data_IF_600263011005
#
_entry.id   IF_600263011005
#
_cell.length_a   1.000
_cell.length_b   1.000
_cell.length_c   1.000
_cell.angle_alpha   90.00
_cell.angle_beta   90.00
_cell.angle_gamma   90.00
#
_symmetry.space_group_name_H-M   'P 1'
#
loop_
_entity.id
_entity.type
_entity.pdbx_description
1 polymer ?
#
# COMPACT_ATOMS: atom_id res chain seq x y z
N UNK A 1 21.99 -5.60 15.67
CA UNK A 1 21.38 -5.68 14.23
C UNK A 1 21.94 -7.60 14.34
N UNK A 2 20.43 -7.55 13.95
CA UNK A 2 20.50 -9.28 13.71
C UNK A 2 21.00 -9.81 12.30
N UNK A 3 22.48 -10.79 12.34
CA UNK A 3 22.87 -11.22 11.29
C UNK A 3 22.40 -11.79 9.90
N UNK A 4 21.87 -11.83 8.83
CA UNK A 4 21.13 -12.06 8.23
C UNK A 4 22.26 -13.33 7.74
N UNK A 5 21.19 -14.21 7.16
CA UNK A 5 21.88 -15.80 6.77
C UNK A 5 22.23 -15.87 5.69
N UNK A 6 23.01 -16.73 5.21
CA UNK A 6 23.61 -16.44 3.87
C UNK A 6 22.70 -16.88 2.94
N UNK A 7 21.62 -17.87 3.40
CA UNK A 7 20.97 -18.24 2.42
C UNK A 7 19.81 -17.33 1.95
N UNK A 8 19.12 -16.10 3.01
CA UNK A 8 18.46 -15.51 3.00
C UNK A 8 18.75 -13.90 2.32
N UNK A 9 20.29 -13.68 2.48
CA UNK A 9 21.49 -12.92 1.38
C UNK A 9 21.01 -13.36 0.07
N UNK A 10 21.35 -14.43 -0.30
CA UNK A 10 21.00 -14.93 -1.60
C UNK A 10 19.48 -15.23 -1.94
N UNK A 11 18.36 -15.58 -1.08
CA UNK A 11 17.39 -15.00 -2.03
C UNK A 11 16.91 -13.51 -1.90
N UNK A 12 17.23 -12.21 -1.03
CA UNK A 12 17.12 -11.25 -1.36
C UNK A 12 17.98 -10.73 -2.90
N UNK A 13 19.39 -11.02 -2.90
CA UNK A 13 19.70 -11.20 -4.29
C UNK A 13 18.99 -11.35 -5.84
N UNK A 14 18.74 -12.73 -5.32
CA UNK A 14 17.60 -13.16 -6.70
C UNK A 14 17.02 -12.87 -6.53
N UNK A 15 15.96 -12.26 -5.80
CA UNK A 15 14.64 -11.48 -6.39
C UNK A 15 14.88 -10.06 -6.64
N UNK A 16 15.75 -9.21 -6.03
CA UNK A 16 16.47 -7.93 -6.95
C UNK A 16 16.75 -8.29 -8.02
N UNK A 17 17.54 -9.08 -8.39
CA UNK A 17 17.85 -9.50 -9.78
C UNK A 17 16.86 -10.08 -10.77
N UNK A 18 15.95 -10.75 -10.45
CA UNK A 18 14.82 -10.68 -11.31
C UNK A 18 13.75 -9.44 -11.59
N UNK A 19 13.54 -9.14 -10.48
CA UNK A 19 12.85 -7.82 -10.29
C UNK A 19 13.65 -6.33 -11.49
N UNK A 20 15.25 -6.57 -11.43
CA UNK A 20 15.43 -5.58 -12.12
C UNK A 20 15.28 -6.14 -13.50
N UNK A 21 15.17 -7.47 -14.29
CA UNK A 21 14.80 -8.02 -15.32
C UNK A 21 13.61 -8.10 -15.78
N UNK A 22 12.85 -7.98 -14.67
CA UNK A 22 11.20 -7.82 -14.71
C UNK A 22 11.04 -6.52 -15.47
N UNK A 23 11.69 -5.55 -14.75
CA UNK A 23 11.38 -4.08 -14.90
C UNK A 23 11.69 -3.61 -16.64
N UNK A 24 13.50 -4.31 -16.39
CA UNK A 24 14.00 -3.93 -17.98
C UNK A 24 12.60 -4.45 -19.13
N UNK A 25 12.35 -5.73 -19.20
CA UNK A 25 11.31 -6.44 -19.90
C UNK A 25 10.00 -5.64 -20.19
N UNK A 26 9.61 -5.08 -19.01
CA UNK A 26 8.19 -4.20 -18.99
C UNK A 26 8.21 -2.89 -19.49
N UNK A 27 10.07 -2.44 -19.33
CA UNK A 27 10.08 -0.78 -19.83
C UNK A 27 10.25 -1.15 -21.42
N UNK A 28 10.69 -2.20 -22.04
CA UNK A 28 10.88 -2.76 -23.24
C UNK A 28 9.45 -2.72 -23.85
N UNK A 29 8.36 -3.19 -22.94
CA UNK A 29 7.10 -3.27 -23.75
C UNK A 29 6.23 -2.26 -23.64
N UNK A 30 6.84 -0.76 -22.43
CA UNK A 30 6.42 0.16 -22.46
C UNK A 30 6.97 1.18 -23.61
N UNK A 31 8.16 0.66 -24.03
CA UNK A 31 8.32 1.28 -24.72
C UNK A 31 7.83 1.32 -26.41
N UNK A 32 7.97 0.30 -26.68
CA UNK A 32 6.63 -0.27 -28.39
C UNK A 32 5.17 0.79 -27.28
N UNK A 33 4.62 0.60 -26.65
CA UNK A 33 3.30 1.28 -26.60
C UNK A 33 2.89 2.68 -26.18
N UNK A 34 4.42 3.02 -25.33
CA UNK A 34 3.95 4.52 -24.81
C UNK A 34 5.56 4.85 -24.66
N UNK A 35 6.03 5.09 -25.26
CA UNK A 35 7.61 5.78 -25.74
C UNK A 35 8.36 6.90 -24.92
N UNK A 36 7.31 8.03 -24.81
CA UNK A 36 7.29 8.74 -24.06
C UNK A 36 7.25 8.78 -22.50
N UNK A 37 6.88 7.31 -22.04
CA UNK A 37 7.04 7.20 -20.62
C UNK A 37 7.76 5.93 -19.93
N UNK A 38 8.51 5.26 -21.39
CA UNK A 38 9.53 4.50 -21.02
C UNK A 38 10.94 5.19 -19.67
N UNK A 39 11.41 5.68 -20.23
CA UNK A 39 12.20 6.24 -19.26
C UNK A 39 11.96 6.72 -17.76
N UNK A 40 11.44 7.64 -17.57
CA UNK A 40 10.62 8.17 -16.05
C UNK A 40 10.20 6.62 -15.69
N UNK A 41 9.37 5.75 -16.37
CA UNK A 41 8.75 4.30 -15.74
C UNK A 41 10.05 3.51 -15.32
N UNK A 42 11.11 3.45 -16.16
CA UNK A 42 12.48 2.77 -15.77
C UNK A 42 12.65 2.99 -14.48
N UNK A 43 13.27 4.16 -14.51
CA UNK A 43 13.98 5.32 -13.08
C UNK A 43 13.41 5.15 -12.07
N UNK A 44 11.71 5.55 -11.88
CA UNK A 44 11.23 5.54 -10.75
C UNK A 44 10.69 4.64 -9.91
N UNK A 45 10.62 3.28 -10.99
CA UNK A 45 10.66 1.76 -10.62
C UNK A 45 11.04 1.12 -10.44
N UNK A 46 13.21 1.61 -10.83
CA UNK A 46 14.40 1.18 -10.19
C UNK A 46 15.03 1.62 -8.82
N UNK A 47 14.32 3.14 -8.77
CA UNK A 47 14.79 3.99 -7.87
C UNK A 47 13.79 2.90 -6.80
N UNK A 48 12.06 2.92 -6.56
CA UNK A 48 11.37 2.27 -6.03
C UNK A 48 11.72 0.72 -5.10
N UNK A 49 12.60 -0.12 -6.21
CA UNK A 49 13.39 -1.30 -5.90
C UNK A 49 14.55 -0.78 -4.97
N UNK A 50 15.49 -0.43 -5.56
CA UNK A 50 16.34 0.17 -4.29
C UNK A 50 15.86 0.54 -2.98
N UNK A 51 15.31 1.54 -3.03
CA UNK A 51 14.66 1.96 -1.55
C UNK A 51 14.11 0.73 -1.15
N UNK A 52 13.11 -0.16 -1.62
CA UNK A 52 12.72 -1.55 -0.96
C UNK A 52 14.21 -2.50 -0.77
N UNK A 53 14.96 -2.68 -1.61
CA UNK A 53 16.44 -3.22 -1.27
C UNK A 53 16.76 -2.44 -0.09
N UNK A 54 17.12 -1.35 0.22
CA UNK A 54 18.37 -1.00 1.22
C UNK A 54 17.17 -1.20 2.44
N UNK A 55 15.95 -0.77 2.34
CA UNK A 55 14.94 -1.26 3.48
C UNK A 55 15.01 -2.76 4.36
N UNK A 56 14.96 -3.37 3.22
CA UNK A 56 14.83 -5.14 3.58
C UNK A 56 16.43 -5.42 4.36
N UNK A 57 17.12 -4.64 3.40
CA UNK A 57 18.90 -5.17 4.24
C UNK A 57 18.93 -4.34 5.57
N UNK A 58 18.54 -2.86 5.47
CA UNK A 58 18.73 -2.10 6.94
C UNK A 58 17.60 -2.70 7.83
N UNK A 59 16.57 -3.13 7.85
CA UNK A 59 15.37 -3.72 8.81
C UNK A 59 15.48 -4.80 8.74
N UNK A 60 17.08 -6.01 8.97
CA UNK A 60 16.65 -7.39 9.36
C UNK A 60 15.82 -8.07 10.31
N UNK A 61 15.21 -7.01 10.52
CA UNK A 61 14.89 -7.47 11.98
C UNK A 61 13.41 -7.89 11.62
N UNK A 62 12.95 -7.42 10.40
CA UNK A 62 11.76 -7.46 10.05
C UNK A 62 11.48 -9.29 8.90
N UNK A 63 13.00 -9.95 8.77
CA UNK A 63 12.85 -11.09 8.20
C UNK A 63 12.55 -12.11 9.27
N UNK A 64 12.07 -12.35 9.72
CA UNK A 64 11.33 -13.30 10.66
C UNK A 64 9.65 -13.65 10.34
N UNK A 65 9.77 -15.15 10.48
CA UNK A 65 8.40 -15.65 10.70
C UNK A 65 7.49 -14.97 12.26
N UNK A 66 6.34 -15.02 11.87
CA UNK A 66 5.62 -15.15 13.53
C UNK A 66 5.82 -15.95 15.09
N UNK A 67 6.78 -16.55 15.08
CA UNK A 67 7.29 -17.18 15.77
C UNK A 67 8.62 -17.10 16.48
N UNK A 68 9.36 -15.81 15.48
CA UNK A 68 10.39 -15.43 15.66
C UNK A 68 11.91 -15.91 15.13
N UNK A 69 11.37 -16.87 14.10
CA UNK A 69 12.90 -17.81 13.90
C UNK A 69 13.05 -16.93 12.34
N UNK A 70 14.13 -16.84 12.38
CA UNK A 70 14.66 -16.07 10.85
C UNK A 70 14.69 -16.87 9.60
N UNK A 71 13.59 -15.86 8.63
CA UNK A 71 13.50 -16.58 7.38
C UNK A 71 14.24 -17.08 6.43
N UNK A 72 14.26 -18.27 6.20
CA UNK A 72 15.66 -18.57 5.00
C UNK A 72 15.86 -18.21 3.92
N UNK A 73 14.45 -17.81 2.88
CA UNK A 73 14.14 -17.66 2.07
C UNK A 73 12.45 -16.41 2.08
N UNK A 74 12.68 -15.75 1.16
CA UNK A 74 11.34 -15.07 0.81
C UNK A 74 10.09 -16.00 0.44
N UNK A 75 9.19 -15.53 1.15
CA UNK A 75 8.12 -16.71 0.30
C UNK A 75 7.05 -15.76 -0.43
N UNK A 76 6.04 -17.20 -0.73
CA UNK A 76 5.40 -16.35 -2.26
C UNK A 76 4.41 -14.91 -1.70
N UNK A 77 3.58 -15.03 -0.49
CA UNK A 77 3.35 -13.50 0.27
C UNK A 77 4.07 -12.55 0.26
N UNK A 78 5.42 -12.54 0.53
CA UNK A 78 6.23 -11.47 0.60
C UNK A 78 7.40 -10.88 -0.68
N UNK A 79 6.67 -12.13 -2.01
CA UNK A 79 7.06 -11.47 -2.89
C UNK A 79 6.20 -10.75 -3.81
N UNK A 80 4.81 -10.75 -3.23
CA UNK A 80 3.67 -10.37 -4.09
C UNK A 80 3.53 -9.21 -3.65
N UNK A 81 3.21 -8.78 -2.06
CA UNK A 81 3.79 -7.64 -1.48
C UNK A 81 5.04 -7.12 -2.07
N UNK A 82 5.58 -6.96 -2.41
CA UNK A 82 6.64 -6.13 -2.55
C UNK A 82 6.58 -5.90 -4.36
N UNK A 83 5.65 -6.80 -4.94
CA UNK A 83 5.57 -6.72 -6.38
C UNK A 83 4.66 -5.58 -6.26
N UNK A 84 3.49 -5.26 -5.41
CA UNK A 84 2.29 -4.35 -5.32
C UNK A 84 3.18 -3.32 -5.35
N UNK A 85 4.37 -3.42 -3.81
CA UNK A 85 4.94 -1.53 -3.72
C UNK A 85 5.77 -1.22 -5.21
N UNK A 86 5.91 -1.95 -5.87
CA UNK A 86 6.71 -1.46 -7.24
C UNK A 86 5.62 -1.50 -8.43
N UNK A 87 4.52 -1.91 -8.46
CA UNK A 87 3.47 -1.19 -8.99
C UNK A 87 3.04 0.40 -8.96
N UNK A 88 3.05 0.91 -7.80
CA UNK A 88 3.18 2.16 -7.72
C UNK A 88 3.86 3.02 -7.94
N UNK A 89 4.80 3.64 -8.92
CA UNK A 89 5.12 4.58 -9.89
C UNK A 89 4.43 4.20 -11.19
N UNK A 90 4.20 2.75 -11.88
CA UNK A 90 3.75 3.19 -12.76
C UNK A 90 2.08 3.25 -12.35
N UNK A 91 1.51 3.17 -11.49
CA UNK A 91 0.21 3.87 -11.19
C UNK A 91 0.11 5.20 -11.38
N UNK A 92 1.23 5.47 -10.49
CA UNK A 92 0.81 7.18 -10.38
C UNK A 92 1.62 7.75 -12.27
N UNK A 93 2.26 6.86 -12.73
CA UNK A 93 3.04 7.74 -14.03
C UNK A 93 1.53 7.51 -15.05
N UNK A 94 0.74 6.39 -15.33
CA UNK A 94 0.15 6.41 -16.36
C UNK A 94 -1.49 7.10 -15.99
N UNK A 95 -1.74 7.65 -14.37
CA UNK A 95 -2.24 8.44 -14.21
C UNK A 95 -2.12 10.04 -14.43
N UNK A 96 -1.40 10.07 -14.13
CA UNK A 96 -0.65 11.25 -14.33
C UNK A 96 -0.63 11.96 -15.83
N UNK A 97 -0.51 10.81 -16.82
CA UNK A 97 -0.05 11.28 -18.39
C UNK A 97 -1.51 11.30 -18.83
N UNK A 98 -2.52 10.96 -18.64
CA UNK A 98 -3.58 10.86 -19.21
C UNK A 98 -4.25 9.29 -19.82
N UNK A 99 -3.85 8.44 -18.63
CA UNK A 99 -4.19 7.18 -19.32
C UNK A 99 -5.08 6.23 -18.15
N UNK A 100 -6.10 6.56 -17.67
CA UNK A 100 -6.84 6.54 -16.32
C UNK A 100 -7.07 4.76 -16.61
N UNK A 101 -7.76 4.31 -17.82
CA UNK A 101 -7.65 2.75 -17.95
C UNK A 101 -6.82 1.85 -17.95
N UNK A 102 -5.37 2.28 -18.22
CA UNK A 102 -4.30 2.08 -17.66
C UNK A 102 -3.93 1.82 -16.15
N UNK A 103 -4.14 2.95 -15.56
CA UNK A 103 -4.01 3.27 -14.37
C UNK A 103 -4.68 2.51 -13.41
N UNK A 104 -5.85 2.36 -13.59
CA UNK A 104 -7.30 1.28 -13.28
C UNK A 104 -6.71 0.42 -13.27
N UNK A 105 -6.28 -0.36 -14.58
CA UNK A 105 -6.11 -1.67 -14.39
C UNK A 105 -5.05 -2.12 -13.77
N UNK A 106 -3.91 -1.01 -13.46
CA UNK A 106 -2.84 -1.54 -12.58
C UNK A 106 -3.12 -1.47 -10.94
N UNK A 107 -4.14 -0.21 -11.02
CA UNK A 107 -3.99 -0.26 -9.36
C UNK A 107 -5.76 -1.54 -8.76
N UNK A 108 -6.11 -2.10 -9.90
CA UNK A 108 -6.67 -3.25 -9.86
C UNK A 108 -6.13 -4.43 -9.74
N UNK A 109 -5.10 -4.65 -10.38
CA UNK A 109 -4.15 -5.87 -10.31
C UNK A 109 -3.87 -5.80 -8.58
N UNK A 110 -3.14 -4.07 -8.63
CA UNK A 110 -2.43 -4.41 -6.91
C UNK A 110 -3.28 -4.65 -6.20
N UNK A 111 -4.57 -4.29 -6.48
CA UNK A 111 -5.43 -4.42 -4.91
C UNK A 111 -6.09 -6.29 -4.53
N UNK A 112 -5.83 -6.75 -6.17
CA UNK A 112 -6.31 -7.96 -6.50
C UNK A 112 -4.89 -8.94 -5.54
N UNK A 113 -3.84 -8.48 -6.09
CA UNK A 113 -2.61 -8.74 -5.64
C UNK A 113 -2.59 -9.17 -4.04
N UNK A 114 -3.46 -8.06 -3.35
CA UNK A 114 -3.32 -8.08 -1.55
C UNK A 114 -4.03 -9.04 -1.17
N UNK A 115 -5.64 -9.49 -2.01
CA UNK A 115 -6.71 -10.29 -1.29
C UNK A 115 -5.68 -11.82 -1.95
N UNK A 116 -4.65 -11.94 -2.95
CA UNK A 116 -4.18 -13.31 -3.16
C UNK A 116 -2.77 -13.51 -1.93
N UNK A 117 -2.05 -12.44 -1.62
CA UNK A 117 -0.93 -12.72 -0.63
C UNK A 117 -1.28 -12.83 0.95
N UNK A 118 -2.73 -12.52 1.12
CA UNK A 118 -3.59 -12.56 2.47
C UNK A 118 -3.94 -13.85 2.28
N UNK A 119 -4.44 -14.82 0.93
CA UNK A 119 -4.98 -15.71 0.81
C UNK A 119 -3.71 -16.98 1.15
N UNK A 120 -2.46 -16.41 0.19
CA UNK A 120 -1.81 -17.72 0.15
C UNK A 120 -1.37 -17.71 1.65
N UNK A 121 -0.50 -16.48 2.46
CA UNK A 121 0.05 -16.47 3.54
C UNK A 121 -0.42 -17.41 4.64
N UNK A 122 -1.98 -16.92 4.62
CA UNK A 122 -3.01 -17.71 5.83
C UNK A 122 -3.28 -19.35 5.09
N UNK A 123 -3.48 -19.78 3.83
CA UNK A 123 -3.76 -21.02 3.53
C UNK A 123 -2.37 -22.08 3.96
N UNK A 124 -1.11 -21.44 3.78
CA UNK A 124 0.09 -21.94 3.78
C UNK A 124 0.88 -21.88 5.49
N UNK A 125 0.24 -21.00 6.48
CA UNK A 125 0.77 -20.58 7.50
C UNK A 125 2.29 -19.59 7.86
N UNK A 126 2.35 -19.27 6.39
CA UNK A 126 3.55 -18.78 6.14
C UNK A 126 3.43 -16.70 6.13
N UNK A 127 2.59 -16.72 7.62
CA UNK A 127 2.72 -15.30 7.79
C UNK A 127 4.14 -14.98 8.49
N UNK A 128 4.98 -13.46 8.09
CA UNK A 128 6.02 -12.68 8.29
C UNK A 128 5.72 -11.51 9.01
N UNK A 129 6.99 -11.33 9.95
CA UNK A 129 7.05 -9.97 10.38
C UNK A 129 6.92 -8.87 9.35
N UNK A 130 7.81 -9.07 7.87
CA UNK A 130 8.00 -8.01 6.70
C UNK A 130 6.88 -8.06 5.93
N UNK A 131 5.40 -9.21 5.55
CA UNK A 131 4.64 -8.91 5.10
C UNK A 131 3.36 -7.99 6.07
N UNK A 132 3.50 -8.23 7.23
CA UNK A 132 2.52 -7.84 8.28
C UNK A 132 3.26 -5.97 8.26
N UNK A 133 4.40 -5.82 8.44
CA UNK A 133 4.78 -4.70 8.45
C UNK A 133 5.19 -3.55 6.45
N UNK A 134 5.20 -4.75 5.82
CA UNK A 134 5.16 -3.83 4.80
C UNK A 134 3.81 -3.59 3.79
N UNK A 135 2.26 -4.85 4.43
CA UNK A 135 1.18 -5.09 3.59
C UNK A 135 0.51 -3.13 3.91
N UNK A 136 0.06 -2.71 5.12
CA UNK A 136 -0.37 -1.38 5.59
C UNK A 136 0.45 -0.68 4.59
N UNK A 137 1.97 -0.77 4.78
CA UNK A 137 2.77 0.23 4.01
C UNK A 137 2.59 0.77 2.78
N UNK A 138 2.06 -0.52 2.05
CA UNK A 138 2.10 -0.80 0.51
C UNK A 138 0.40 0.02 0.34
N UNK A 139 -0.44 -0.31 1.02
CA UNK A 139 -1.55 0.49 1.14
C UNK A 139 -1.80 1.85 0.95
N UNK A 140 -0.75 2.39 2.30
CA UNK A 140 -0.53 3.64 2.33
C UNK A 140 -0.16 4.27 0.95
N UNK A 141 1.12 3.68 0.79
CA UNK A 141 1.64 4.17 -0.91
C UNK A 141 1.01 4.56 -2.21
N UNK A 142 -0.35 3.13 -2.00
CA UNK A 142 -1.26 3.22 -3.53
C UNK A 142 -2.08 4.07 -2.98
N UNK A 143 -2.75 4.26 -1.69
CA UNK A 143 -4.03 5.19 -1.62
C UNK A 143 -3.71 6.42 -1.76
N UNK A 144 -2.45 7.11 -1.40
CA UNK A 144 -1.78 8.14 -1.03
C UNK A 144 -1.77 9.18 -2.55
N UNK A 145 -0.64 7.67 -3.41
CA UNK A 145 -0.88 8.41 -4.66
C UNK A 145 -1.87 8.71 -5.36
N UNK A 146 -2.39 7.82 -5.50
CA UNK A 146 -3.98 8.00 -6.43
C UNK A 146 -5.46 8.90 -5.81
N UNK A 147 -5.14 9.10 -4.35
CA UNK A 147 -5.90 10.18 -3.66
C UNK A 147 -5.05 11.77 -4.62
N UNK A 148 -3.68 11.94 -3.93
CA UNK A 148 -3.37 12.95 -4.93
C UNK A 148 -3.32 13.01 -6.13
N UNK A 149 -3.36 12.45 -6.78
CA UNK A 149 -3.86 12.66 -8.31
C UNK A 149 -5.19 13.01 -8.48
N UNK A 150 -6.12 12.11 -7.62
CA UNK A 150 -7.65 12.93 -7.89
C UNK A 150 -7.24 14.65 -7.26
N UNK A 151 -7.00 14.66 -6.21
CA UNK A 151 -6.71 16.10 -5.46
C UNK A 151 -6.31 17.20 -6.71
N UNK A 152 -4.72 16.66 -7.07
CA UNK A 152 -3.94 17.63 -8.09
C UNK A 152 -5.02 17.73 -9.22
N UNK A 153 -5.88 17.24 -9.50
CA UNK A 153 -6.56 17.15 -10.78
C UNK A 153 -8.36 17.94 -10.59
N UNK A 154 -8.46 18.25 -9.20
CA UNK A 154 -9.80 18.70 -8.52
C UNK A 154 -10.70 17.85 -9.12
N UNK A 155 -10.63 16.69 -8.85
CA UNK A 155 -11.52 15.10 -9.24
C UNK A 155 -12.25 15.02 -7.80
N UNK A 156 -11.30 15.15 -6.71
CA UNK A 156 -12.25 14.91 -5.29
C UNK A 156 -11.88 16.47 -4.83
N UNK A 157 -13.15 16.85 -3.17
CA UNK A 157 -12.89 18.36 -2.76
C UNK A 157 -11.48 17.94 -1.82
N UNK A 158 -11.23 19.03 -1.12
CA UNK A 158 -10.19 19.41 -0.39
C UNK A 158 -10.43 18.71 0.88
N UNK A 159 -11.72 18.66 1.53
CA UNK A 159 -11.79 17.97 2.61
C UNK A 159 -11.78 16.75 2.76
N UNK A 160 -11.87 16.20 1.77
CA UNK A 160 -11.62 14.70 1.55
C UNK A 160 -10.24 14.17 1.19
N UNK A 161 -9.48 14.85 0.99
CA UNK A 161 -8.12 15.01 0.89
C UNK A 161 -7.47 15.00 2.09
N UNK A 162 -7.84 16.16 2.76
CA UNK A 162 -7.45 16.40 4.28
C UNK A 162 -7.85 15.58 5.41
N UNK A 163 -8.90 14.77 5.28
CA UNK A 163 -9.80 13.57 5.93
C UNK A 163 -8.22 12.66 5.70
N UNK A 164 -8.06 11.76 4.72
CA UNK A 164 -7.26 11.34 4.41
C UNK A 164 -5.59 11.37 4.74
N UNK A 165 -5.28 12.40 4.82
CA UNK A 165 -3.60 13.31 5.38
C UNK A 165 -3.96 12.96 7.11
N UNK A 166 -5.32 13.38 7.50
CA UNK A 166 -5.38 12.79 8.90
C UNK A 166 -5.42 11.82 9.71
N UNK A 167 -5.54 10.65 8.43
CA UNK A 167 -6.28 9.29 9.07
C UNK A 167 -4.75 9.10 8.67
N UNK A 168 -4.08 9.17 8.32
CA UNK A 168 -2.29 8.98 8.14
C UNK A 168 -1.48 9.34 9.04
N UNK A 169 -1.65 10.71 9.31
CA UNK A 169 -0.97 11.78 10.81
C UNK A 169 -1.11 10.77 11.99
N UNK A 170 -2.50 10.43 12.25
CA UNK A 170 -3.26 9.78 13.32
C UNK A 170 -2.71 8.65 13.38
N UNK A 171 -2.86 7.84 12.10
CA UNK A 171 -2.04 6.61 11.98
C UNK A 171 -0.26 6.51 13.01
N UNK A 172 0.44 7.50 12.17
CA UNK A 172 1.44 7.49 12.49
C UNK A 172 2.12 8.00 13.81
N UNK A 173 1.27 8.88 14.20
CA UNK A 173 1.48 9.66 15.49
C UNK A 173 0.96 8.65 16.32
N UNK A 174 0.09 8.10 16.31
CA UNK A 174 -0.39 7.26 17.52
C UNK A 174 0.56 5.71 17.52
N UNK A 175 1.21 5.24 16.17
CA UNK A 175 2.14 4.67 16.36
C UNK A 175 3.13 4.90 17.52
N UNK A 176 4.09 6.45 17.39
CA UNK A 176 5.33 6.70 17.63
C UNK A 176 4.68 7.12 19.26
N UNK A 177 3.66 7.80 19.81
CA UNK A 177 3.10 7.48 20.61
C UNK A 177 3.48 6.61 21.49
N UNK A 178 2.43 5.45 21.45
CA UNK A 178 2.48 3.89 21.45
C UNK A 178 3.82 3.22 22.01
N UNK A 179 4.61 3.61 20.71
CA UNK A 179 5.84 3.45 21.28
C UNK A 179 7.03 4.11 22.25
N UNK A 180 6.80 4.92 22.77
CA UNK A 180 7.33 5.84 23.58
C UNK A 180 6.48 5.44 24.67
N UNK A 181 5.54 5.05 24.98
CA UNK A 181 4.98 4.08 26.03
C UNK A 181 4.97 2.72 26.43
N UNK A 182 5.91 2.19 26.04
CA UNK A 182 5.86 0.39 25.36
C UNK A 182 4.86 -0.09 25.49
N UNK A 183 3.41 0.57 24.79
CA UNK A 183 1.90 0.14 24.77
C UNK A 183 1.88 -0.25 22.98
N UNK A 184 2.73 -0.46 22.36
CA UNK A 184 2.63 -0.94 21.42
C UNK A 184 1.55 -1.98 20.98
N UNK A 185 -0.06 -2.24 20.50
CA UNK A 185 -1.15 -3.29 20.60
C UNK A 185 -0.37 -3.88 19.33
N UNK A 186 -1.39 -5.20 19.50
CA UNK A 186 -0.62 -6.22 18.16
C UNK A 186 -1.98 -5.79 16.94
N UNK A 187 -1.14 -5.02 16.13
CA UNK A 187 -1.73 -4.52 14.65
C UNK A 187 -2.56 -5.91 14.30
N UNK A 188 -3.48 -5.72 14.46
CA UNK A 188 -5.13 -6.36 13.69
C UNK A 188 -5.75 -5.34 12.81
N UNK A 189 -6.07 -6.47 11.44
CA UNK A 189 -7.37 -5.93 10.71
C UNK A 189 -8.49 -5.46 11.86
N UNK A 190 -9.02 -4.36 11.71
CA UNK A 190 -10.01 -3.78 12.30
C UNK A 190 -11.43 -4.31 11.34
N UNK A 191 -12.71 -4.23 12.01
CA UNK A 191 -14.17 -4.39 11.24
C UNK A 191 -13.70 -3.05 10.36
N UNK A 192 -13.68 -2.42 10.98
CA UNK A 192 -13.78 -0.71 10.02
C UNK A 192 -12.82 -0.74 9.32
N UNK A 193 -11.56 -1.23 9.59
CA UNK A 193 -10.54 -0.80 8.01
C UNK A 193 -11.00 -1.86 7.30
N UNK A 194 -11.71 -3.09 7.45
CA UNK A 194 -12.13 -3.89 6.42
C UNK A 194 -13.09 -3.58 5.75
N UNK A 195 -14.41 -3.14 6.40
CA UNK A 195 -15.24 -2.18 5.68
C UNK A 195 -14.53 -1.19 4.46
N UNK A 196 -13.91 -0.20 5.47
CA UNK A 196 -13.47 0.90 4.62
C UNK A 196 -12.60 0.36 3.66
N UNK A 197 -11.72 -0.57 3.22
CA UNK A 197 -10.91 -1.32 2.35
C UNK A 197 -11.86 -1.60 1.15
N UNK A 198 -13.39 -2.66 1.46
CA UNK A 198 -14.02 -2.68 0.28
C UNK A 198 -14.56 -1.80 -0.25
N UNK A 199 -14.91 -0.60 0.16
CA UNK A 199 -15.75 0.22 0.29
C UNK A 199 -14.85 1.42 -1.04
N UNK A 200 -13.72 1.82 -0.41
CA UNK A 200 -12.50 2.36 -1.16
C UNK A 200 -12.21 2.03 -2.18
N UNK A 201 -11.60 0.72 -2.62
CA UNK A 201 -10.95 -0.26 -3.63
C UNK A 201 -12.49 0.41 -4.87
N UNK A 202 -13.33 0.00 -4.70
CA UNK A 202 -14.46 0.54 -5.93
C UNK A 202 -14.85 1.70 -6.42
N UNK A 203 -14.70 2.19 -5.27
CA UNK A 203 -14.98 3.97 -5.34
C UNK A 203 -13.71 4.66 -5.99
N UNK A 204 -12.37 3.64 -5.75
CA UNK A 204 -11.33 4.76 -6.05
C UNK A 204 -10.87 3.84 -7.50
N UNK A 205 -11.37 2.80 -7.97
CA UNK A 205 -11.67 2.66 -9.41
C UNK A 205 -12.57 3.37 -10.26
N UNK A 206 -13.95 3.87 -9.71
CA UNK A 206 -14.73 4.47 -10.20
C UNK A 206 -14.44 6.05 -10.45
N UNK A 207 -13.57 6.46 -9.40
CA UNK A 207 -12.86 8.40 -9.36
C UNK A 207 -11.84 8.20 -10.76
N UNK A 208 -10.90 6.92 -11.04
CA UNK A 208 -10.06 6.84 -11.79
C UNK A 208 -11.05 7.11 -13.35
N UNK A 209 -11.67 6.04 -13.34
CA UNK A 209 -12.68 6.07 -14.87
C UNK A 209 -13.36 7.25 -15.46
N UNK A 210 -14.27 8.04 -14.04
CA UNK A 210 -15.26 8.65 -14.09
C UNK A 210 -14.51 10.11 -15.07
N UNK A 211 -13.50 10.79 -15.41
CA UNK A 211 -12.88 11.55 -16.13
C UNK A 211 -12.61 11.44 -17.64
N UNK A 212 -13.46 9.90 -17.94
CA UNK A 212 -12.82 9.24 -19.25
C UNK A 212 -13.96 9.26 -19.11
N UNK A 213 -15.45 9.41 -18.49
CA UNK A 213 -16.97 9.12 -19.16
C UNK A 213 -17.54 10.22 -19.91
N UNK A 214 -18.03 10.05 -20.92
CA UNK A 214 -18.87 11.45 -21.73
C UNK A 214 -19.36 12.31 -20.38
N UNK A 215 -19.36 13.51 -20.76
CA UNK A 215 -20.15 14.77 -19.53
C UNK A 215 -21.33 14.38 -19.33
N UNK A 216 -22.12 14.49 -18.09
CA UNK A 216 -23.50 14.29 -17.91
C UNK A 216 -23.68 12.82 -17.75
N UNK A 217 -22.53 11.84 -17.55
CA UNK A 217 -22.89 10.35 -17.94
C UNK A 217 -23.35 9.89 -16.44
N UNK A 218 -22.51 10.89 -15.51
CA UNK A 218 -22.76 10.40 -14.11
C UNK A 218 -23.00 11.84 -13.47
N UNK A 219 -24.34 11.29 -12.69
CA UNK A 219 -25.43 12.46 -12.01
C UNK A 219 -24.23 12.89 -10.94
N UNK A 220 -24.07 14.27 -10.68
CA UNK A 220 -23.20 14.93 -9.59
C UNK A 220 -23.86 15.04 -8.53
N UNK A 221 -25.09 14.21 -8.22
CA UNK A 221 -25.34 13.82 -6.99
C UNK A 221 -24.81 12.49 -6.69
N UNK A 222 -24.56 11.37 -7.58
CA UNK A 222 -23.98 10.53 -7.32
C UNK A 222 -21.98 10.57 -7.25
N UNK A 223 -21.79 11.36 -7.69
CA UNK A 223 -19.85 11.64 -7.41
C UNK A 223 -19.81 11.88 -6.08
N UNK A 224 -20.91 13.63 -5.80
CA UNK A 224 -21.03 13.43 -4.45
C UNK A 224 -20.96 12.59 -3.02
N UNK A 225 -22.47 11.54 -3.73
CA UNK A 225 -22.33 11.04 -2.58
C UNK A 225 -21.15 10.26 -2.42
N UNK A 226 -20.21 9.17 -3.34
CA UNK A 226 -19.15 8.79 -3.62
C UNK A 226 -18.23 9.80 -2.70
N UNK A 227 -18.10 10.96 -2.39
CA UNK A 227 -17.12 11.67 -1.77
C UNK A 227 -17.46 11.58 0.40
N UNK A 228 -19.04 11.48 -0.06
CA UNK A 228 -19.42 11.51 1.56
C UNK A 228 -18.89 10.13 2.05
N UNK A 229 -19.55 8.68 0.83
CA UNK A 229 -19.36 7.58 1.48
C UNK A 229 -17.47 7.05 1.98
N UNK A 230 -16.58 7.97 1.16
CA UNK A 230 -15.37 7.64 1.30
C UNK A 230 -14.99 8.17 2.70
N UNK A 231 -15.13 9.90 2.84
CA UNK A 231 -15.35 10.35 3.77
C UNK A 231 -15.71 10.21 4.94
N UNK A 232 -16.90 8.81 5.77
CA UNK A 232 -17.48 8.36 6.04
C UNK A 232 -16.46 7.31 6.55
N UNK A 233 -15.99 6.26 5.63
CA UNK A 233 -15.11 5.23 5.53
C UNK A 233 -13.34 5.60 6.49
N UNK A 234 -13.42 6.90 6.15
CA UNK A 234 -11.87 7.31 6.85
C UNK A 234 -11.91 7.83 8.02
N UNK A 235 -13.03 8.54 8.14
CA UNK A 235 -13.43 8.82 9.86
C UNK A 235 -13.88 7.52 10.32
N UNK A 236 -14.49 6.59 9.95
CA UNK A 236 -14.62 5.25 10.57
C UNK A 236 -13.33 4.23 11.19
N UNK A 237 -12.48 4.84 10.11
CA UNK A 237 -11.30 3.95 10.26
C UNK A 237 -10.28 5.18 11.25
N UNK A 238 -10.22 6.17 11.14
CA UNK A 238 -9.84 7.30 12.19
C UNK A 238 -10.27 7.42 13.65
N UNK A 239 -11.50 6.76 13.93
CA UNK A 239 -11.93 6.29 15.51
C UNK A 239 -11.87 5.53 15.66
N UNK A 240 -12.22 4.13 15.20
CA UNK A 240 -11.35 2.39 15.43
C UNK A 240 -10.08 2.68 15.71
N UNK A 241 -9.19 3.30 15.11
CA UNK A 241 -7.71 2.91 16.05
C UNK A 241 -7.72 3.83 16.78
N UNK A 242 -8.17 5.36 16.97
CA UNK A 242 -7.85 5.94 18.08
C UNK A 242 -8.29 5.53 19.39
N UNK A 243 -9.32 4.74 19.21
CA UNK A 243 -9.94 3.35 20.08
C UNK A 243 -8.70 2.85 20.70
N UNK A 244 -8.22 2.01 19.80
CA UNK A 244 -7.61 0.69 20.15
C UNK A 244 -5.95 1.48 20.81
N UNK A 245 -5.61 2.47 20.76
CA UNK A 245 -4.73 3.23 21.22
C UNK A 245 -4.77 3.61 22.08
N UNK A 246 -5.96 4.35 22.49
CA UNK A 246 -6.32 4.87 23.69
C UNK A 246 -6.17 3.47 24.96
N UNK A 247 -7.01 2.45 24.29
CA UNK A 247 -7.14 1.13 25.36
C UNK A 247 -5.69 0.87 25.56
N UNK A 248 -5.33 0.58 24.28
CA UNK A 248 -3.94 0.07 24.84
C UNK A 248 -2.61 1.21 25.82
N UNK A 249 -2.93 2.33 26.04
CA UNK A 249 -2.54 3.13 26.86
C UNK A 249 -2.89 2.67 28.10
N UNK A 250 -4.72 2.84 28.30
CA UNK A 250 -5.18 2.42 29.93
C UNK A 250 -4.82 1.17 30.32
N UNK A 251 -4.48 0.16 29.66
CA UNK A 251 -3.90 -1.45 29.54
C UNK A 251 -2.55 -1.36 30.32
N UNK A 252 -1.67 -0.36 29.77
CA UNK A 252 -0.58 -0.73 30.29
C UNK A 252 -0.22 0.34 31.56
N UNK A 253 -0.81 1.48 31.33
CA UNK A 253 -0.78 1.74 32.83
C UNK A 253 -1.26 1.36 33.96
N UNK A 254 -2.12 0.71 34.12
CA UNK A 254 -2.87 -0.57 35.19
C UNK A 254 -2.32 -1.39 35.26
N UNK A 255 -1.11 -2.15 34.60
CA UNK A 255 -0.27 -2.96 34.67
C UNK A 255 1.31 -2.41 35.76
N UNK A 256 1.34 -0.90 35.94
CA UNK A 256 2.71 -0.12 36.08
C UNK A 256 1.65 0.59 37.95
#
# INVERSE_FOLDING_TARGET
MLKISDTMKRSLLTFHLVVTIVVFLYAALIYILFPHLVLRILVWTLFTELVCAVFLFKCSSLLMDTDGEPLQRLNAANIITLARILLVPSISLFLFNGFPFVGAALYALGASLDIVDGLVARRFDRVTKMGVMLDPLGDILTTFVVFFYFWSRSLVPDWLFAILLIRYAEFFAGLAILAGFGAIPRLKATIAGKVAAVVQGPLILFLIILPALPEGAVSTKVISSSYYVLGFAFVSVIISQSIIGIKALYLKRSMI
#
